data_IF_343745538921
#
_entry.id   IF_343745538921
#
_cell.length_a   1.000
_cell.length_b   1.000
_cell.length_c   1.000
_cell.angle_alpha   90.00
_cell.angle_beta   90.00
_cell.angle_gamma   90.00
#
_symmetry.space_group_name_H-M   'P 1'
#
loop_
_entity.id
_entity.type
_entity.pdbx_description
1 polymer ?
#
# COMPACT_ATOMS: atom_id res chain seq x y z
N UNK A 1 9.77 3.43 -1.65
CA UNK A 1 9.54 2.66 -2.73
C UNK A 1 10.97 2.93 -3.67
N UNK A 2 11.93 2.67 -4.34
CA UNK A 2 13.15 2.99 -4.79
C UNK A 2 12.19 2.27 -6.14
N UNK A 3 11.92 3.37 -7.31
CA UNK A 3 11.80 3.03 -8.55
C UNK A 3 12.32 3.31 -9.45
N UNK A 4 13.22 2.35 -10.23
CA UNK A 4 13.70 2.18 -11.43
C UNK A 4 13.49 3.26 -12.49
N UNK A 5 14.86 4.28 -13.06
CA UNK A 5 14.49 5.15 -13.63
C UNK A 5 13.95 5.45 -14.65
N UNK A 6 13.35 4.49 -15.65
CA UNK A 6 12.45 4.14 -16.39
C UNK A 6 11.14 3.57 -15.97
N UNK A 7 10.66 3.42 -14.54
CA UNK A 7 9.50 3.73 -14.46
C UNK A 7 8.85 4.83 -13.30
N UNK A 8 7.92 5.07 -13.85
CA UNK A 8 7.21 6.57 -13.16
C UNK A 8 7.21 6.07 -11.60
N UNK A 9 7.44 7.18 -10.98
CA UNK A 9 6.98 6.81 -9.32
C UNK A 9 5.88 7.86 -9.05
N UNK A 10 4.71 7.20 -9.22
CA UNK A 10 3.60 8.09 -9.29
C UNK A 10 3.26 8.20 -7.48
N UNK A 11 3.48 8.09 -6.79
CA UNK A 11 3.41 7.98 -5.44
C UNK A 11 4.62 9.51 -5.29
N UNK A 12 6.11 9.94 -5.36
CA UNK A 12 5.80 10.99 -5.31
C UNK A 12 5.51 12.25 -6.39
N UNK A 13 5.19 11.76 -7.59
CA UNK A 13 4.44 12.81 -8.33
C UNK A 13 3.11 13.66 -7.38
N UNK A 14 2.27 12.65 -7.07
CA UNK A 14 1.39 13.14 -6.24
C UNK A 14 1.18 14.45 -4.87
N UNK A 15 2.87 14.78 -4.52
CA UNK A 15 2.61 15.18 -3.56
C UNK A 15 3.17 16.94 -4.63
N UNK A 16 2.29 17.98 -4.25
CA UNK A 16 2.24 18.01 -2.71
C UNK A 16 0.39 17.81 -2.44
N UNK A 17 0.03 17.42 -3.40
CA UNK A 17 -1.58 17.58 -3.39
C UNK A 17 -2.28 16.29 -2.87
N UNK A 18 -1.25 15.39 -2.27
CA UNK A 18 -1.75 13.96 -1.90
C UNK A 18 -2.38 12.71 -3.20
N UNK A 19 -2.47 12.01 -2.36
CA UNK A 19 -3.27 10.85 -2.95
C UNK A 19 -4.09 10.34 -2.35
N UNK A 20 -5.54 9.63 -3.68
CA UNK A 20 -6.38 8.87 -2.64
C UNK A 20 -6.62 7.84 -3.11
N UNK A 21 -6.55 6.27 -1.85
CA UNK A 21 -6.97 5.10 -3.10
C UNK A 21 -8.00 4.40 -2.01
N UNK A 22 -8.96 3.54 -3.22
CA UNK A 22 -9.72 2.95 -2.62
C UNK A 22 -9.08 1.23 -2.40
N UNK A 23 -9.34 0.91 -1.59
CA UNK A 23 -9.04 -1.16 -1.33
C UNK A 23 -10.33 -1.78 -1.22
N UNK A 24 -10.85 -2.64 -2.53
CA UNK A 24 -11.42 -3.40 -2.23
C UNK A 24 -10.86 -5.24 -2.02
N UNK A 25 -11.13 -5.46 -1.00
CA UNK A 25 -11.45 -6.92 -0.69
C UNK A 25 -12.56 -8.20 -0.63
N UNK A 26 -11.98 -9.03 -1.98
CA UNK A 26 -13.10 -10.18 -2.07
C UNK A 26 -12.30 -11.53 -1.51
N UNK A 27 -13.23 -11.75 -0.72
CA UNK A 27 -13.05 -13.30 -0.08
C UNK A 27 -13.29 -14.29 -0.61
N UNK A 28 -12.65 -15.48 -0.80
CA UNK A 28 -13.30 -16.77 -1.41
C UNK A 28 -14.56 -17.15 -1.30
N UNK A 29 -15.01 -17.03 0.01
CA UNK A 29 -16.46 -17.34 0.75
C UNK A 29 -17.34 -16.35 0.39
N UNK A 30 -17.07 -15.39 -0.53
CA UNK A 30 -18.35 -14.11 -1.27
C UNK A 30 -18.09 -13.11 -0.01
N UNK A 31 -17.22 -13.07 0.78
CA UNK A 31 -17.59 -11.70 1.55
C UNK A 31 -16.51 -10.68 1.23
N UNK A 32 -17.28 -9.67 0.95
CA UNK A 32 -16.40 -8.36 0.34
C UNK A 32 -16.38 -6.83 1.28
N UNK A 33 -15.44 -6.19 1.29
CA UNK A 33 -15.50 -5.30 1.83
C UNK A 33 -14.51 -3.86 0.96
N UNK A 34 -15.21 -2.62 1.34
CA UNK A 34 -15.05 -1.88 0.71
C UNK A 34 -13.79 -0.48 1.54
N UNK A 35 -12.75 -0.40 1.49
CA UNK A 35 -11.75 0.15 2.37
C UNK A 35 -11.72 1.46 1.21
N UNK A 36 -12.33 2.81 1.94
CA UNK A 36 -12.25 4.02 1.18
C UNK A 36 -10.99 4.50 1.85
N UNK A 37 -9.75 5.06 1.69
CA UNK A 37 -9.01 5.58 2.36
C UNK A 37 -8.20 7.16 1.58
N UNK A 38 -8.78 8.22 2.30
CA UNK A 38 -8.10 9.58 2.41
C UNK A 38 -6.76 10.01 2.80
N UNK A 39 -5.73 9.41 2.62
CA UNK A 39 -4.59 10.27 3.11
C UNK A 39 -3.65 11.15 3.01
N UNK A 40 -3.75 11.66 3.62
CA UNK A 40 -3.03 12.79 3.96
C UNK A 40 -1.75 12.98 4.53
N UNK A 41 -0.62 13.37 4.22
CA UNK A 41 0.82 12.99 3.99
C UNK A 41 1.27 14.20 5.18
N UNK A 42 1.33 14.53 6.39
CA UNK A 42 1.87 15.27 7.29
C UNK A 42 3.00 14.95 7.93
N UNK A 43 3.74 15.90 7.73
CA UNK A 43 5.15 15.49 8.85
C UNK A 43 4.82 15.79 10.17
N UNK A 44 4.97 14.51 10.67
CA UNK A 44 4.70 14.49 12.46
C UNK A 44 5.85 14.91 13.07
N UNK A 45 5.87 15.27 14.45
CA UNK A 45 6.97 15.43 15.38
C UNK A 45 7.74 14.29 15.30
N UNK A 46 8.51 13.67 14.47
CA UNK A 46 9.58 12.90 14.76
C UNK A 46 10.54 13.09 15.65
N UNK A 47 11.23 12.39 16.39
CA UNK A 47 12.98 12.94 17.39
C UNK A 47 13.57 13.62 16.37
N UNK A 48 14.30 14.25 16.43
CA UNK A 48 15.60 15.10 15.66
C UNK A 48 16.54 14.10 15.54
N UNK A 49 17.08 12.90 16.45
CA UNK A 49 17.69 11.74 16.97
C UNK A 49 16.78 10.35 16.50
N UNK A 50 15.45 10.20 16.26
CA UNK A 50 15.08 8.86 15.85
C UNK A 50 15.52 8.84 14.51
N UNK A 51 15.34 7.48 14.56
CA UNK A 51 15.54 6.80 13.63
C UNK A 51 14.98 6.97 12.23
N UNK A 52 14.11 7.43 11.78
CA UNK A 52 13.35 8.20 10.71
C UNK A 52 14.15 9.49 10.68
N UNK A 53 14.15 10.44 11.52
CA UNK A 53 15.00 11.68 10.90
C UNK A 53 16.48 11.58 11.20
N UNK A 54 17.10 10.34 11.20
CA UNK A 54 18.70 10.01 11.20
C UNK A 54 18.78 8.74 10.07
N UNK A 55 17.96 9.13 9.40
CA UNK A 55 17.86 7.89 8.38
C UNK A 55 18.52 6.48 8.26
N UNK A 56 18.59 5.78 9.21
CA UNK A 56 18.44 4.66 9.84
C UNK A 56 17.47 3.65 9.91
N UNK A 57 16.45 4.02 9.20
CA UNK A 57 15.40 2.46 8.52
C UNK A 57 15.97 2.00 7.25
N UNK A 58 15.48 0.59 7.82
CA UNK A 58 16.36 -0.42 6.85
C UNK A 58 15.23 -0.86 5.77
N UNK A 59 14.40 -0.41 5.70
CA UNK A 59 13.13 -0.59 5.17
C UNK A 59 11.95 -1.32 6.06
N UNK A 60 11.13 -1.75 4.50
CA UNK A 60 10.23 -2.83 5.54
C UNK A 60 10.49 -4.71 4.74
N UNK A 61 9.52 -5.13 5.57
CA UNK A 61 10.04 -7.04 4.86
C UNK A 61 9.00 -6.77 3.29
N UNK A 62 9.77 -7.67 2.90
CA UNK A 62 9.31 -7.64 1.40
C UNK A 62 7.83 -7.75 1.34
N UNK A 63 6.92 -7.55 0.69
CA UNK A 63 5.61 -7.90 -0.15
C UNK A 63 6.01 -7.26 -1.96
N UNK A 64 5.37 -8.92 -2.61
CA UNK A 64 4.83 -8.30 -4.01
C UNK A 64 3.65 -7.95 -4.28
N UNK A 65 3.49 -6.71 -5.17
CA UNK A 65 2.37 -6.40 -5.72
C UNK A 65 2.14 -5.91 -7.39
N UNK A 66 0.98 -6.47 -8.18
CA UNK A 66 0.71 -5.95 -9.66
C UNK A 66 0.18 -4.72 -9.68
N UNK A 67 1.34 -3.31 -9.87
CA UNK A 67 0.42 -2.34 -10.09
C UNK A 67 0.36 -2.24 -11.75
N UNK A 68 -0.88 -1.91 -12.19
CA UNK A 68 -0.88 -1.66 -13.69
C UNK A 68 -1.62 0.02 -14.05
N UNK A 69 -1.26 0.63 -14.64
CA UNK A 69 -1.83 1.95 -14.94
C UNK A 69 -3.28 1.92 -16.03
N UNK A 70 -4.31 2.24 -15.36
CA UNK A 70 -5.46 2.02 -16.26
C UNK A 70 -6.28 3.40 -16.11
N UNK A 71 -6.64 4.16 -17.48
CA UNK A 71 -7.59 5.20 -17.63
C UNK A 71 -7.16 6.30 -16.36
N UNK A 72 -5.86 6.79 -16.31
CA UNK A 72 -5.08 7.87 -15.18
C UNK A 72 -5.26 7.11 -13.83
N UNK A 73 -5.54 6.19 -13.97
CA UNK A 73 -5.56 5.42 -11.91
C UNK A 73 -4.26 4.20 -12.16
N UNK A 74 -4.13 4.00 -11.03
CA UNK A 74 -2.94 2.60 -10.92
C UNK A 74 -3.78 1.91 -10.22
N UNK A 75 -4.08 0.63 -11.22
CA UNK A 75 -4.67 -0.34 -10.01
C UNK A 75 -3.72 -1.37 -9.82
N UNK A 76 -3.76 -1.96 -8.43
CA UNK A 76 -3.05 -3.08 -7.62
C UNK A 76 -3.65 -4.09 -7.40
N UNK A 77 -3.29 -5.49 -7.78
CA UNK A 77 -4.05 -6.52 -8.06
C UNK A 77 -3.00 -7.47 -6.92
N UNK A 78 -3.23 -7.73 -5.75
CA UNK A 78 -2.75 -9.09 -5.39
C UNK A 78 -3.93 -9.89 -4.81
N UNK A 79 -2.65 -11.38 -4.39
CA UNK A 79 -3.66 -11.87 -3.50
C UNK A 79 -3.31 -11.97 -2.00
N UNK A 80 -3.92 -12.28 -0.68
CA UNK A 80 -3.36 -12.14 0.09
C UNK A 80 -4.56 -13.29 0.93
N UNK A 81 -3.87 -13.75 1.38
CA UNK A 81 -4.47 -14.47 2.83
C UNK A 81 -4.11 -14.49 4.26
N UNK A 82 -6.11 -14.44 5.01
CA UNK A 82 -5.93 -14.13 6.35
C UNK A 82 -6.20 -15.19 6.74
N UNK A 83 -5.25 -15.58 7.99
CA UNK A 83 -5.45 -16.12 9.18
C UNK A 83 -6.64 -16.50 9.72
N UNK A 84 -7.18 -17.61 10.06
CA UNK A 84 -8.70 -18.03 11.04
C UNK A 84 -8.23 -18.65 11.77
N UNK A 85 -9.40 -19.13 12.53
CA UNK A 85 -9.82 -20.30 13.69
C UNK A 85 -9.11 -21.42 12.71
N UNK A 86 -8.08 -22.72 14.05
CA UNK A 86 -7.57 -23.39 13.68
C UNK A 86 -6.57 -23.68 12.45
N UNK A 87 -6.11 -22.28 11.98
CA UNK A 87 -4.77 -22.16 11.23
C UNK A 87 -5.40 -22.27 9.52
N UNK A 88 -6.79 -21.97 9.02
CA UNK A 88 -7.07 -22.06 8.13
C UNK A 88 -6.93 -20.62 7.46
N UNK A 89 -6.41 -21.00 6.12
CA UNK A 89 -5.85 -19.73 5.53
C UNK A 89 -7.29 -19.30 4.47
N UNK A 90 -7.68 -17.94 4.97
CA UNK A 90 -8.81 -17.60 3.99
C UNK A 90 -8.33 -16.93 2.58
N UNK A 91 -8.45 -16.84 1.34
CA UNK A 91 -7.95 -16.00 -0.09
C UNK A 91 -8.91 -15.35 0.10
N UNK A 92 -7.74 -14.19 -0.09
CA UNK A 92 -8.75 -12.66 -0.45
C UNK A 92 -7.96 -11.50 -1.70
N UNK A 93 -8.88 -11.41 -2.32
CA UNK A 93 -8.04 -10.46 -3.49
C UNK A 93 -8.24 -9.10 -3.38
N UNK A 94 -7.20 -8.49 -3.58
CA UNK A 94 -7.44 -6.56 -3.66
C UNK A 94 -6.66 -6.05 -4.63
#
# INVERSE_FOLDING_TARGET
MKYPADIPDYFKQAFPEGLTYDRKLTFEDGGSNTLVHKTNFERGNFPIDGPVMQNRTHGWEPTSEKMTPSEGIIREDTIMYLMVEGGILLKCRC
#
